data_IF_121678856837
#
_entry.id   IF_121678856837
#
_cell.length_a   1.000
_cell.length_b   1.000
_cell.length_c   1.000
_cell.angle_alpha   90.00
_cell.angle_beta   90.00
_cell.angle_gamma   90.00
#
_symmetry.space_group_name_H-M   'P 1'
#
loop_
_entity.id
_entity.type
_entity.pdbx_description
1 polymer ?
#
# COMPACT_ATOMS: atom_id res chain seq x y z
N UNK A 1 -2.12 -51.35 -20.11
CA UNK A 1 -3.42 -50.33 -20.47
C UNK A 1 -3.76 -50.21 -19.08
N UNK A 2 -4.25 -48.95 -18.96
CA UNK A 2 -4.49 -48.37 -17.62
C UNK A 2 -5.85 -47.63 -18.18
N UNK A 3 -6.60 -47.84 -17.07
CA UNK A 3 -8.00 -46.63 -17.02
C UNK A 3 -8.10 -45.91 -15.70
N UNK A 4 -7.92 -44.75 -15.64
CA UNK A 4 -8.40 -43.96 -14.68
C UNK A 4 -9.64 -43.43 -13.97
N UNK A 5 -9.91 -43.82 -12.80
CA UNK A 5 -11.45 -43.00 -12.42
C UNK A 5 -11.62 -41.76 -11.40
N UNK A 6 -11.95 -41.05 -11.27
CA UNK A 6 -11.77 -40.01 -10.17
C UNK A 6 -12.98 -40.47 -9.11
N UNK A 7 -12.49 -39.97 -8.00
CA UNK A 7 -13.22 -40.48 -6.58
C UNK A 7 -13.51 -39.04 -5.64
N UNK A 8 -14.50 -39.12 -5.05
CA UNK A 8 -14.60 -37.76 -3.76
C UNK A 8 -14.32 -37.87 -2.77
N UNK A 9 -13.76 -39.27 -2.21
CA UNK A 9 -13.65 -40.18 -1.00
C UNK A 9 -12.31 -39.86 -0.69
N UNK A 10 -11.93 -39.98 0.55
CA UNK A 10 -10.43 -39.87 0.97
C UNK A 10 -9.93 -41.16 0.23
N UNK A 11 -8.35 -41.34 0.11
CA UNK A 11 -7.72 -42.10 -0.86
C UNK A 11 -7.81 -44.18 -0.30
N UNK A 12 -8.13 -43.89 1.21
CA UNK A 12 -8.06 -45.55 1.52
C UNK A 12 -9.19 -46.17 1.61
N UNK A 13 -10.52 -44.81 1.28
CA UNK A 13 -11.73 -45.71 1.42
C UNK A 13 -11.94 -45.63 -0.47
N UNK A 14 -11.01 -44.87 -0.41
CA UNK A 14 -11.43 -45.09 -2.55
C UNK A 14 -10.69 -46.57 -2.42
N UNK A 15 -9.67 -46.89 -2.06
CA UNK A 15 -8.78 -48.70 -2.43
C UNK A 15 -9.90 -49.58 -1.51
N UNK A 16 -10.45 -49.37 -0.46
CA UNK A 16 -11.55 -50.78 -0.32
C UNK A 16 -12.51 -50.70 -0.80
N UNK A 17 -13.23 -49.58 -1.71
CA UNK A 17 -14.15 -49.38 -1.95
C UNK A 17 -13.57 -50.79 -3.56
N UNK A 18 -12.58 -50.08 -4.01
CA UNK A 18 -12.31 -50.42 -5.11
C UNK A 18 -12.04 -52.12 -4.82
N UNK A 19 -11.76 -52.72 -3.89
CA UNK A 19 -10.96 -53.88 -3.49
C UNK A 19 -12.20 -54.83 -3.30
N UNK A 20 -13.05 -54.27 -2.53
CA UNK A 20 -14.73 -54.65 -2.63
C UNK A 20 -15.15 -55.24 -3.57
N UNK A 21 -15.41 -54.26 -4.72
CA UNK A 21 -15.80 -54.18 -6.20
C UNK A 21 -15.13 -55.62 -6.97
N UNK A 22 -13.58 -55.50 -6.84
CA UNK A 22 -13.17 -56.81 -7.41
C UNK A 22 -13.16 -58.00 -6.78
N UNK A 23 -13.35 -57.75 -5.64
CA UNK A 23 -13.94 -59.39 -5.05
C UNK A 23 -14.97 -59.77 -5.50
N UNK A 24 -16.02 -58.86 -5.77
CA UNK A 24 -17.54 -59.13 -6.20
C UNK A 24 -17.45 -59.64 -7.59
N UNK A 25 -16.90 -59.12 -8.12
CA UNK A 25 -16.35 -59.61 -9.62
C UNK A 25 -15.12 -61.13 -9.82
N UNK A 26 -15.04 -61.27 -8.73
CA UNK A 26 -14.06 -62.91 -8.13
C UNK A 26 -12.80 -63.00 -8.45
N UNK A 27 -12.61 -61.56 -8.34
CA UNK A 27 -10.65 -61.43 -8.29
C UNK A 27 -10.60 -62.12 -7.03
N UNK A 28 -9.32 -62.48 -6.74
CA UNK A 28 -8.48 -62.88 -5.55
C UNK A 28 -7.53 -61.41 -5.52
N UNK A 29 -7.40 -60.71 -4.02
CA UNK A 29 -6.45 -60.13 -3.93
C UNK A 29 -5.29 -60.95 -3.35
N UNK A 30 -3.61 -60.39 -3.99
CA UNK A 30 -2.50 -61.18 -4.04
C UNK A 30 -1.99 -60.71 -2.94
N UNK A 31 -1.91 -59.32 -3.22
CA UNK A 31 -1.38 -58.06 -2.05
C UNK A 31 -2.03 -57.11 -1.43
N UNK A 32 -2.07 -56.57 -0.94
CA UNK A 32 -3.10 -55.08 -0.43
C UNK A 32 -1.91 -54.64 0.47
N UNK A 33 -1.20 -53.05 0.16
CA UNK A 33 -0.98 -52.15 0.60
C UNK A 33 -1.42 -50.90 1.30
N UNK A 34 -1.64 -50.82 2.14
CA UNK A 34 -2.55 -49.36 2.85
C UNK A 34 -1.66 -48.34 2.86
N UNK A 35 -0.20 -48.45 3.12
CA UNK A 35 0.22 -47.22 3.55
C UNK A 35 0.69 -46.88 1.60
N UNK A 36 1.45 -47.63 0.66
CA UNK A 36 1.30 -46.97 -0.60
C UNK A 36 -0.01 -47.14 -1.78
N UNK A 37 -0.70 -47.55 -1.17
CA UNK A 37 -2.72 -47.49 -1.16
C UNK A 37 -2.44 -48.12 -2.58
N UNK A 38 -2.48 -49.31 -2.81
CA UNK A 38 -2.24 -50.09 -4.01
C UNK A 38 -2.68 -51.70 -3.71
N UNK A 39 -3.39 -52.58 -4.21
CA UNK A 39 -3.90 -53.80 -4.75
C UNK A 39 -3.34 -54.89 -5.90
N UNK A 40 -2.70 -55.92 -5.80
CA UNK A 40 -2.54 -56.94 -7.09
C UNK A 40 -3.62 -57.94 -6.88
N UNK A 41 -4.21 -58.29 -7.68
CA UNK A 41 -4.89 -59.89 -7.89
C UNK A 41 -4.28 -60.77 -8.18
N UNK A 42 -4.46 -61.95 -7.94
CA UNK A 42 -4.29 -63.32 -8.05
C UNK A 42 -3.64 -63.50 -9.82
N UNK A 43 -3.43 -64.34 -10.65
CA UNK A 43 -2.90 -64.26 -11.72
C UNK A 43 -4.47 -65.35 -12.43
N UNK A 44 -5.45 -64.58 -13.22
CA UNK A 44 -6.43 -65.01 -14.16
C UNK A 44 -5.92 -65.14 -14.97
N UNK A 45 -7.06 -66.07 -16.03
CA UNK A 45 -6.89 -66.58 -17.55
C UNK A 45 -8.26 -66.41 -17.92
N UNK A 46 -8.26 -65.56 -19.14
CA UNK A 46 -8.93 -65.32 -20.14
C UNK A 46 -8.49 -66.84 -21.28
N UNK A 47 -9.45 -67.72 -21.40
CA UNK A 47 -9.18 -68.69 -22.18
C UNK A 47 -10.08 -68.42 -23.79
N UNK A 48 -8.93 -68.38 -24.51
CA UNK A 48 -8.74 -68.68 -26.38
C UNK A 48 -8.98 -70.11 -26.70
N UNK A 49 -9.84 -70.47 -27.42
CA UNK A 49 -10.14 -71.44 -28.81
C UNK A 49 -8.64 -72.07 -28.25
N UNK A 50 -7.54 -71.36 -28.80
CA UNK A 50 -6.15 -71.87 -29.02
C UNK A 50 -4.95 -71.52 -27.87
N UNK A 51 -5.14 -70.54 -27.12
CA UNK A 51 -3.86 -69.89 -26.46
C UNK A 51 -4.62 -69.00 -24.96
N UNK A 52 -4.39 -69.16 -24.00
CA UNK A 52 -4.90 -69.08 -22.85
C UNK A 52 -4.16 -68.30 -22.28
N UNK A 53 -4.76 -66.72 -22.24
CA UNK A 53 -4.28 -64.96 -21.41
C UNK A 53 -4.30 -65.43 -19.98
N UNK A 54 -2.85 -65.02 -19.75
CA UNK A 54 -2.89 -64.58 -17.89
C UNK A 54 -2.34 -63.40 -17.91
N UNK A 55 -3.20 -63.17 -16.74
CA UNK A 55 -3.37 -61.45 -16.61
C UNK A 55 -3.25 -61.02 -14.93
N UNK A 56 -2.59 -60.30 -14.23
CA UNK A 56 -3.09 -59.35 -13.18
C UNK A 56 -3.50 -57.87 -13.38
N UNK A 57 -4.22 -58.34 -12.45
CA UNK A 57 -4.51 -56.34 -11.93
C UNK A 57 -3.60 -55.94 -10.82
N UNK A 58 -3.56 -54.54 -11.51
CA UNK A 58 -2.86 -54.01 -10.45
C UNK A 58 -3.61 -52.35 -10.35
N UNK A 59 -3.89 -52.27 -8.81
CA UNK A 59 -4.78 -51.12 -8.73
C UNK A 59 -4.22 -50.34 -7.37
N UNK A 60 -4.29 -48.95 -8.09
CA UNK A 60 -3.70 -47.95 -7.00
C UNK A 60 -4.56 -46.52 -6.88
N UNK A 61 -4.62 -46.28 -5.64
CA UNK A 61 -5.39 -44.78 -5.30
C UNK A 61 -4.67 -43.91 -4.73
N UNK A 62 -4.16 -43.03 -6.31
CA UNK A 62 -3.09 -41.27 -5.37
C UNK A 62 -4.38 -40.37 -5.66
N UNK A 63 -4.55 -39.78 -6.43
CA UNK A 63 -5.07 -38.18 -6.51
C UNK A 63 -6.26 -38.68 -7.20
N UNK A 64 -6.09 -40.03 -8.31
CA UNK A 64 -7.38 -40.78 -8.84
C UNK A 64 -6.95 -42.33 -8.66
N UNK A 65 -7.96 -43.42 -8.89
CA UNK A 65 -8.07 -44.56 -8.79
C UNK A 65 -7.30 -45.03 -10.30
N UNK A 66 -6.36 -45.46 -10.28
CA UNK A 66 -6.07 -46.06 -11.85
C UNK A 66 -6.03 -47.54 -11.52
N UNK A 67 -6.32 -47.94 -12.57
CA UNK A 67 -6.37 -49.86 -12.64
C UNK A 67 -5.68 -50.21 -14.14
N UNK A 68 -4.29 -50.94 -13.77
CA UNK A 68 -3.63 -51.24 -15.09
C UNK A 68 -3.81 -52.68 -14.93
N UNK A 69 -3.50 -53.01 -16.19
CA UNK A 69 -3.62 -54.35 -16.47
C UNK A 69 -2.83 -55.34 -17.18
N UNK A 70 -1.92 -56.18 -16.01
CA UNK A 70 -0.35 -56.79 -16.70
C UNK A 70 -0.84 -58.00 -17.15
N UNK A 71 -0.19 -58.36 -18.50
CA UNK A 71 -0.69 -59.91 -19.17
C UNK A 71 0.44 -60.71 -19.59
N UNK A 72 0.62 -62.25 -19.49
CA UNK A 72 1.55 -62.60 -20.22
C UNK A 72 0.78 -63.28 -20.82
N UNK A 73 1.12 -63.61 -22.41
CA UNK A 73 1.15 -64.67 -23.07
C UNK A 73 1.73 -65.72 -23.39
N UNK A 74 1.35 -66.98 -22.98
CA UNK A 74 2.31 -67.87 -22.94
C UNK A 74 1.90 -68.83 -24.38
N UNK A 75 2.90 -68.87 -25.54
CA UNK A 75 2.65 -69.70 -26.58
C UNK A 75 3.57 -71.31 -26.08
N UNK A 76 2.62 -72.50 -26.50
CA UNK A 76 2.69 -73.42 -26.85
C UNK A 76 3.04 -74.09 -27.93
N UNK A 77 4.18 -74.22 -27.81
CA UNK A 77 4.73 -74.85 -29.56
C UNK A 77 4.43 -76.95 -29.20
N UNK A 78 3.51 -76.85 -30.32
CA UNK A 78 3.15 -78.60 -30.24
C UNK A 78 4.25 -79.23 -31.26
N UNK A 79 5.84 -80.12 -30.64
CA UNK A 79 6.02 -80.63 -31.63
C UNK A 79 5.99 -81.76 -31.86
N UNK A 80 5.63 -81.64 -33.48
CA UNK A 80 4.77 -83.09 -33.90
C UNK A 80 6.26 -83.94 -34.07
N UNK A 81 5.65 -85.10 -33.29
CA UNK A 81 6.43 -86.90 -33.38
C UNK A 81 7.74 -86.63 -34.04
N UNK A 82 9.08 -86.50 -33.78
CA UNK A 82 10.09 -87.39 -33.99
C UNK A 82 11.33 -86.87 -33.34
N UNK A 83 11.68 -87.14 -32.07
CA UNK A 83 13.00 -86.59 -31.67
C UNK A 83 12.96 -87.19 -30.00
N UNK A 84 12.92 -88.27 -29.72
CA UNK A 84 13.65 -88.91 -28.43
C UNK A 84 14.35 -88.26 -28.12
N UNK A 85 14.45 -87.78 -26.49
CA UNK A 85 15.47 -86.81 -25.54
C UNK A 85 15.96 -85.55 -25.63
N UNK A 86 14.86 -84.72 -25.24
CA UNK A 86 15.53 -83.66 -24.60
C UNK A 86 14.07 -83.23 -23.67
N UNK A 87 14.45 -82.92 -22.43
CA UNK A 87 13.37 -82.67 -21.35
C UNK A 87 12.49 -81.29 -22.22
N UNK A 88 11.22 -81.47 -21.28
CA UNK A 88 10.27 -80.40 -22.06
C UNK A 88 10.45 -78.87 -21.84
N UNK A 89 11.36 -78.49 -22.55
CA UNK A 89 11.75 -77.00 -22.44
C UNK A 89 10.32 -76.08 -22.47
N UNK A 90 9.60 -75.95 -21.56
CA UNK A 90 8.81 -74.59 -21.48
C UNK A 90 9.63 -73.19 -22.00
N UNK A 91 9.76 -73.07 -23.67
CA UNK A 91 9.79 -71.91 -23.90
C UNK A 91 9.24 -70.71 -23.34
N UNK A 92 9.88 -69.96 -21.80
CA UNK A 92 8.94 -68.66 -21.53
C UNK A 92 9.44 -67.87 -22.52
N UNK A 93 8.65 -67.00 -22.98
CA UNK A 93 8.73 -65.77 -23.64
C UNK A 93 8.06 -64.96 -23.39
N UNK A 94 7.97 -63.69 -23.55
CA UNK A 94 7.67 -62.56 -23.67
C UNK A 94 6.23 -62.19 -22.90
N UNK A 95 6.11 -61.48 -22.34
CA UNK A 95 5.22 -60.38 -21.36
C UNK A 95 4.85 -59.04 -22.37
N UNK A 96 3.98 -59.36 -23.26
CA UNK A 96 3.44 -58.36 -24.30
C UNK A 96 2.18 -57.23 -23.22
N UNK A 97 2.94 -56.32 -23.60
CA UNK A 97 2.23 -55.34 -22.73
C UNK A 97 0.97 -55.07 -23.76
N UNK A 98 0.37 -55.43 -25.23
CA UNK A 98 -0.29 -55.21 -25.59
C UNK A 98 -1.29 -56.07 -25.99
N UNK A 99 -2.13 -56.42 -25.05
CA UNK A 99 -3.66 -57.22 -25.48
C UNK A 99 -4.41 -56.34 -26.39
N UNK A 100 -5.19 -56.74 -27.11
CA UNK A 100 -6.24 -56.16 -28.24
C UNK A 100 -6.86 -56.09 -27.48
N UNK A 101 -7.99 -55.01 -28.52
CA UNK A 101 -8.67 -53.96 -27.98
C UNK A 101 -10.24 -54.85 -27.37
N UNK A 102 -10.53 -55.88 -28.21
CA UNK A 102 -11.42 -56.62 -27.63
C UNK A 102 -11.44 -57.32 -26.75
N UNK A 103 -10.10 -57.86 -26.00
CA UNK A 103 -9.73 -58.20 -25.02
C UNK A 103 -9.47 -57.51 -23.80
N UNK A 104 -9.09 -56.02 -23.28
CA UNK A 104 -9.10 -54.92 -22.78
C UNK A 104 -10.67 -54.75 -22.86
N UNK A 105 -11.99 -54.95 -23.95
CA UNK A 105 -13.08 -54.75 -23.11
C UNK A 105 -13.93 -55.69 -22.43
N UNK A 106 -13.08 -56.81 -22.83
CA UNK A 106 -13.63 -57.90 -21.80
C UNK A 106 -13.49 -58.02 -20.57
N UNK A 107 -12.28 -57.50 -20.32
CA UNK A 107 -11.44 -57.42 -18.82
C UNK A 107 -12.18 -56.01 -18.29
N UNK A 108 -12.21 -54.90 -19.19
CA UNK A 108 -12.17 -53.42 -18.40
C UNK A 108 -13.60 -53.29 -18.43
N UNK A 109 -14.63 -53.92 -19.22
CA UNK A 109 -15.77 -53.16 -18.92
C UNK A 109 -16.58 -53.53 -17.99
N UNK A 110 -16.76 -54.73 -17.23
CA UNK A 110 -16.94 -55.51 -16.29
C UNK A 110 -16.59 -54.75 -14.77
N UNK A 111 -15.48 -54.46 -15.11
CA UNK A 111 -14.55 -53.78 -13.90
C UNK A 111 -14.87 -52.04 -13.94
N UNK A 112 -15.45 -51.29 -15.10
CA UNK A 112 -15.22 -49.70 -15.57
C UNK A 112 -16.84 -49.64 -15.04
N UNK A 113 -17.90 -50.44 -15.63
CA UNK A 113 -19.62 -50.82 -15.18
C UNK A 113 -19.56 -50.59 -13.38
N UNK A 114 -18.67 -51.84 -12.05
CA UNK A 114 -18.90 -52.14 -11.28
C UNK A 114 -18.39 -50.71 -10.35
N UNK A 115 -17.14 -50.57 -11.27
CA UNK A 115 -16.48 -48.98 -10.10
C UNK A 115 -17.51 -47.93 -10.84
N UNK A 116 -17.88 -47.67 -11.53
CA UNK A 116 -18.84 -46.47 -12.00
C UNK A 116 -20.12 -46.49 -11.30
N UNK A 117 -20.92 -47.96 -10.93
CA UNK A 117 -22.15 -48.45 -10.22
C UNK A 117 -21.48 -47.33 -8.26
N UNK A 118 -20.56 -47.57 -8.47
CA UNK A 118 -19.97 -46.84 -6.66
C UNK A 118 -19.58 -45.49 -6.70
N UNK A 119 -19.86 -45.43 -7.18
CA UNK A 119 -19.57 -43.55 -7.40
C UNK A 119 -18.48 -42.92 -7.41
N UNK A 120 -17.63 -43.97 -8.68
CA UNK A 120 -16.20 -43.46 -9.44
C UNK A 120 -16.63 -42.70 -10.49
N UNK A 121 -16.14 -41.46 -11.22
CA UNK A 121 -16.04 -41.30 -12.53
C UNK A 121 -14.85 -41.93 -13.46
N UNK A 122 -15.34 -41.98 -14.59
CA UNK A 122 -14.31 -42.59 -15.50
C UNK A 122 -13.69 -40.86 -16.14
N UNK A 123 -12.15 -40.88 -15.69
CA UNK A 123 -11.58 -39.42 -16.20
C UNK A 123 -10.71 -39.86 -17.96
N UNK A 124 -11.46 -39.11 -18.63
CA UNK A 124 -10.95 -38.76 -19.94
C UNK A 124 -9.91 -37.56 -20.16
N UNK A 125 -8.96 -37.68 -20.39
CA UNK A 125 -7.81 -36.70 -20.41
C UNK A 125 -7.43 -36.00 -21.23
N UNK A 126 -8.52 -36.07 -22.40
CA UNK A 126 -8.60 -34.65 -23.61
C UNK A 126 -9.82 -33.95 -23.14
N UNK A 127 -10.80 -34.20 -22.65
CA UNK A 127 -12.32 -33.60 -22.23
C UNK A 127 -11.65 -32.32 -21.38
N UNK A 128 -11.30 -32.81 -20.20
CA UNK A 128 -11.23 -32.15 -18.70
C UNK A 128 -9.80 -30.85 -19.57
N UNK A 129 -8.78 -31.60 -19.61
CA UNK A 129 -7.86 -30.66 -20.07
C UNK A 129 -8.35 -29.25 -20.83
N UNK A 130 -9.29 -29.06 -21.97
CA UNK A 130 -9.81 -28.23 -22.50
C UNK A 130 -10.51 -26.88 -21.34
N UNK A 131 -11.52 -27.73 -20.68
CA UNK A 131 -11.76 -26.63 -19.58
C UNK A 131 -11.20 -25.73 -18.59
N UNK A 132 -10.12 -26.63 -18.21
CA UNK A 132 -8.74 -26.12 -17.29
C UNK A 132 -8.55 -24.82 -18.10
N UNK A 133 -7.75 -25.30 -19.38
CA UNK A 133 -7.69 -24.33 -20.62
C UNK A 133 -8.33 -22.95 -20.54
N UNK A 134 -9.62 -22.94 -20.33
CA UNK A 134 -10.74 -21.98 -20.65
C UNK A 134 -10.48 -21.08 -19.18
N UNK A 135 -10.59 -21.71 -18.23
CA UNK A 135 -10.67 -21.20 -16.74
C UNK A 135 -9.59 -20.65 -16.56
N UNK A 136 -8.46 -21.11 -17.07
CA UNK A 136 -7.36 -20.41 -16.90
C UNK A 136 -6.94 -18.81 -17.87
N UNK A 137 -7.53 -18.79 -18.68
CA UNK A 137 -7.62 -17.73 -19.69
C UNK A 137 -8.63 -17.09 -19.53
N UNK A 138 -9.61 -16.87 -18.95
CA UNK A 138 -10.59 -16.21 -18.48
C UNK A 138 -9.93 -15.67 -16.84
N UNK A 139 -9.56 -16.45 -16.35
CA UNK A 139 -8.39 -15.51 -15.25
C UNK A 139 -7.53 -15.14 -15.47
N UNK A 140 -6.98 -14.81 -16.60
CA UNK A 140 -5.92 -14.62 -17.15
C UNK A 140 -6.00 -12.55 -17.45
N UNK A 141 -7.49 -13.14 -18.05
CA UNK A 141 -8.16 -11.69 -18.89
C UNK A 141 -8.63 -10.68 -17.52
N UNK A 142 -9.15 -11.51 -16.55
CA UNK A 142 -9.67 -10.50 -15.54
C UNK A 142 -8.25 -9.91 -14.78
N UNK A 143 -7.20 -10.79 -14.74
CA UNK A 143 -6.03 -10.22 -13.72
C UNK A 143 -5.79 -8.98 -14.54
N UNK A 144 -5.24 -8.68 -16.23
CA UNK A 144 -4.94 -7.58 -17.34
C UNK A 144 -6.11 -6.48 -16.81
N UNK A 145 -7.11 -7.21 -16.50
CA UNK A 145 -8.24 -5.91 -17.02
C UNK A 145 -8.03 -5.04 -15.66
N UNK A 146 -7.90 -5.94 -14.41
CA UNK A 146 -7.88 -5.09 -13.23
C UNK A 146 -6.52 -4.61 -12.91
N UNK A 147 -5.38 -5.49 -13.69
CA UNK A 147 -4.01 -4.50 -13.25
C UNK A 147 -4.32 -3.01 -14.51
N UNK A 148 -5.24 -2.92 -15.70
CA UNK A 148 -5.48 -1.71 -16.49
C UNK A 148 -6.11 -0.53 -15.67
N UNK A 149 -6.95 -1.06 -14.67
CA UNK A 149 -7.72 -0.20 -14.33
C UNK A 149 -6.95 0.29 -13.06
N UNK A 150 -6.25 -0.41 -12.65
CA UNK A 150 -5.14 0.18 -11.24
C UNK A 150 -4.59 1.23 -12.16
N UNK A 151 -3.44 0.74 -12.84
CA UNK A 151 -2.47 2.04 -13.89
C UNK A 151 -3.63 3.07 -13.81
N UNK A 152 -4.61 3.32 -15.07
CA UNK A 152 -5.35 4.07 -14.86
C UNK A 152 -5.66 5.07 -13.93
N UNK A 153 -6.04 4.87 -12.56
CA UNK A 153 -6.50 5.17 -11.69
C UNK A 153 -5.31 5.87 -10.83
N UNK A 154 -3.79 4.87 -10.85
CA UNK A 154 -2.55 5.75 -10.74
C UNK A 154 -2.46 7.28 -11.76
N UNK A 155 -2.41 7.03 -12.52
CA UNK A 155 -2.25 8.29 -13.88
C UNK A 155 -3.17 9.19 -13.31
N UNK A 156 -4.63 8.66 -12.96
CA UNK A 156 -5.63 10.26 -12.70
C UNK A 156 -4.88 10.81 -11.18
N UNK A 157 -4.53 10.23 -10.60
CA UNK A 157 -4.11 10.21 -9.17
C UNK A 157 -2.79 11.38 -9.59
N UNK A 158 -1.48 10.79 -9.99
CA UNK A 158 -1.04 11.71 -10.58
C UNK A 158 -1.31 13.03 -11.11
N UNK A 159 -1.99 12.73 -11.77
CA UNK A 159 -2.58 14.14 -12.51
C UNK A 159 -3.00 15.57 -11.91
N UNK A 160 -3.76 14.71 -11.03
CA UNK A 160 -4.32 15.57 -9.64
C UNK A 160 -3.65 16.26 -8.79
N UNK A 161 -2.58 15.67 -8.26
CA UNK A 161 -1.53 16.19 -7.75
C UNK A 161 -0.47 16.85 -8.32
N UNK A 162 -0.22 16.65 -9.97
CA UNK A 162 0.92 17.94 -10.35
C UNK A 162 0.06 18.72 -10.59
N UNK A 163 -1.54 18.96 -10.79
CA UNK A 163 -2.30 20.32 -10.88
C UNK A 163 -2.22 20.92 -9.67
N UNK A 164 -2.42 20.13 -8.56
CA UNK A 164 -2.67 20.94 -7.21
C UNK A 164 -1.45 21.75 -7.07
N UNK A 165 -0.19 20.55 -7.25
CA UNK A 165 0.93 21.64 -7.55
C UNK A 165 1.57 22.44 -7.99
N UNK A 166 0.94 22.63 -8.98
CA UNK A 166 1.43 23.61 -10.05
C UNK A 166 0.02 25.16 -9.63
N UNK A 167 -0.82 24.81 -9.28
CA UNK A 167 -1.72 25.70 -8.73
C UNK A 167 -1.26 26.29 -7.56
N UNK A 168 -0.28 25.68 -6.09
CA UNK A 168 0.22 26.08 -5.13
C UNK A 168 1.29 26.90 -5.88
N UNK A 169 1.69 26.56 -6.54
CA UNK A 169 3.10 27.06 -7.30
C UNK A 169 2.81 28.47 -7.61
N UNK A 170 1.71 28.77 -8.90
CA UNK A 170 1.52 29.95 -9.51
C UNK A 170 0.33 31.01 -8.76
N UNK A 171 -0.25 30.46 -7.03
CA UNK A 171 -0.81 30.99 -5.90
C UNK A 171 0.47 31.82 -5.10
N UNK A 172 1.15 31.37 -4.92
CA UNK A 172 3.19 31.40 -4.01
C UNK A 172 3.51 32.64 -4.81
N UNK A 173 3.34 32.25 -6.86
CA UNK A 173 4.13 33.48 -7.00
C UNK A 173 3.35 34.79 -7.39
N UNK A 174 1.81 34.40 -7.15
CA UNK A 174 1.69 35.50 -7.36
C UNK A 174 1.49 35.91 -5.67
N UNK A 175 1.52 35.83 -4.46
CA UNK A 175 2.10 36.10 -3.40
C UNK A 175 3.10 37.37 -3.24
N UNK A 176 3.72 36.46 -3.71
CA UNK A 176 5.30 37.34 -4.00
C UNK A 176 5.31 38.74 -4.71
N UNK A 177 4.09 38.67 -5.88
CA UNK A 177 3.88 39.70 -6.89
C UNK A 177 3.76 40.73 -6.07
N UNK A 178 2.46 40.39 -5.66
CA UNK A 178 1.74 41.23 -4.20
C UNK A 178 2.58 41.82 -3.42
N UNK A 179 3.13 40.93 -2.71
CA UNK A 179 4.11 41.55 -1.87
C UNK A 179 5.09 42.64 -2.17
N UNK A 180 6.05 41.78 -4.02
CA UNK A 180 7.01 43.33 -3.95
C UNK A 180 6.65 45.01 -4.60
N UNK A 181 5.04 44.53 -5.10
CA UNK A 181 4.05 45.54 -5.21
C UNK A 181 3.87 46.64 -3.52
N UNK A 182 3.48 45.91 -2.74
CA UNK A 182 3.58 46.83 -1.42
C UNK A 182 4.95 47.05 -0.86
N UNK A 183 5.85 46.56 -1.17
CA UNK A 183 7.00 46.80 -0.75
C UNK A 183 7.67 48.26 -1.52
N UNK A 184 7.42 48.35 -3.06
CA UNK A 184 7.42 49.27 -3.62
C UNK A 184 7.30 50.51 -3.30
N UNK A 185 5.39 50.22 -3.12
CA UNK A 185 4.52 51.11 -2.36
C UNK A 185 4.85 52.30 -1.25
N UNK A 186 5.06 51.41 -0.57
CA UNK A 186 5.86 51.93 0.55
C UNK A 186 7.45 52.78 0.66
N UNK A 187 8.02 51.91 0.05
CA UNK A 187 9.65 52.50 -0.67
C UNK A 187 9.26 53.92 -1.23
N UNK A 188 7.98 54.49 -2.05
CA UNK A 188 7.96 55.41 -2.62
C UNK A 188 7.28 56.19 -2.07
N UNK A 189 6.85 56.04 -1.14
CA UNK A 189 5.54 56.50 0.45
C UNK A 189 6.23 57.07 1.12
N UNK A 190 7.49 56.17 1.53
CA UNK A 190 8.21 56.97 2.27
C UNK A 190 9.50 57.52 2.09
N UNK A 191 10.05 57.28 0.96
CA UNK A 191 11.23 58.03 0.03
C UNK A 191 10.88 58.85 -1.19
N UNK A 192 10.07 58.83 -1.57
CA UNK A 192 9.39 59.44 -2.22
C UNK A 192 10.77 60.27 -3.31
N UNK A 193 11.54 60.95 -2.88
CA UNK A 193 12.71 61.99 -3.38
C UNK A 193 14.20 61.18 -3.14
N UNK A 194 14.45 60.79 -2.28
CA UNK A 194 15.51 60.69 -1.08
C UNK A 194 16.18 58.80 -1.22
N UNK A 195 17.45 59.11 -2.18
CA UNK A 195 17.72 57.80 -1.89
C UNK A 195 18.21 56.99 -0.56
N UNK A 196 17.72 56.27 0.74
CA UNK A 196 17.67 56.30 1.40
C UNK A 196 19.29 55.16 1.82
N UNK A 197 19.99 55.34 3.07
CA UNK A 197 21.12 54.19 3.06
C UNK A 197 20.21 52.47 3.08
N UNK A 198 19.25 52.79 3.74
CA UNK A 198 18.09 51.78 3.82
C UNK A 198 17.47 51.53 2.73
N UNK A 199 16.94 49.94 2.66
CA UNK A 199 15.83 50.10 1.57
C UNK A 199 14.87 49.00 2.49
N UNK A 200 13.66 49.46 2.43
CA UNK A 200 12.43 48.58 2.57
C UNK A 200 12.64 46.91 2.10
N UNK A 201 12.63 46.87 1.13
CA UNK A 201 13.93 45.68 0.37
C UNK A 201 14.54 45.29 1.26
N UNK A 202 15.53 45.58 1.44
CA UNK A 202 16.73 45.35 1.96
C UNK A 202 16.16 44.78 3.23
N UNK A 203 15.41 45.32 4.52
CA UNK A 203 15.10 45.33 5.62
C UNK A 203 13.99 43.94 5.38
N UNK A 204 13.06 44.21 4.52
CA UNK A 204 12.46 42.71 4.20
C UNK A 204 12.98 41.57 3.83
N UNK A 205 14.01 41.46 3.11
CA UNK A 205 14.68 40.38 2.66
C UNK A 205 15.84 39.95 4.33
N UNK A 206 15.94 40.80 5.04
CA UNK A 206 16.79 40.14 6.41
C UNK A 206 16.04 39.40 6.91
N UNK A 207 14.62 39.91 7.11
CA UNK A 207 13.51 39.41 7.88
C UNK A 207 13.27 37.63 7.38
N UNK A 208 12.93 37.93 6.21
CA UNK A 208 12.72 36.47 5.07
C UNK A 208 13.95 35.86 5.40
N UNK A 209 15.02 36.02 5.47
CA UNK A 209 16.13 35.09 5.38
C UNK A 209 15.88 34.58 7.29
N UNK A 210 15.66 35.46 8.14
CA UNK A 210 15.38 34.72 9.32
C UNK A 210 14.06 34.17 9.52
N UNK A 211 13.47 33.85 8.68
CA UNK A 211 11.72 33.07 8.79
C UNK A 211 12.29 31.85 9.82
N UNK A 212 12.86 31.11 9.16
CA UNK A 212 12.83 29.97 9.58
C UNK A 212 13.24 29.47 11.34
N UNK A 213 13.71 30.79 11.64
CA UNK A 213 14.28 31.31 13.16
C UNK A 213 13.31 31.41 13.99
N UNK A 214 12.31 32.10 13.30
CA UNK A 214 10.87 32.96 13.63
C UNK A 214 9.92 31.22 13.71
N UNK A 215 10.03 30.81 13.18
CA UNK A 215 8.67 29.45 12.70
C UNK A 215 9.17 28.32 13.35
N UNK A 216 10.69 28.10 13.69
CA UNK A 216 11.10 27.08 15.06
C UNK A 216 10.93 27.83 16.39
N UNK A 217 10.66 29.02 16.67
CA UNK A 217 10.47 29.51 18.08
C UNK A 217 9.01 29.25 18.32
N UNK A 218 8.14 29.31 17.15
CA UNK A 218 6.59 29.20 17.50
C UNK A 218 6.54 27.00 17.54
N UNK A 219 7.22 26.47 16.59
CA UNK A 219 7.39 25.00 17.00
C UNK A 219 7.60 24.79 18.64
N UNK A 220 8.83 25.29 18.78
CA UNK A 220 9.52 25.08 20.04
C UNK A 220 8.48 25.15 21.25
N UNK A 221 8.16 26.58 21.26
CA UNK A 221 6.94 27.02 22.12
C UNK A 221 5.67 26.61 22.25
N UNK A 222 5.03 26.14 21.07
CA UNK A 222 3.83 25.67 21.09
C UNK A 222 3.88 24.08 20.82
N UNK A 223 4.94 23.48 20.72
CA UNK A 223 4.76 21.91 20.63
C UNK A 223 3.75 21.14 21.47
N UNK A 224 3.73 21.46 22.52
CA UNK A 224 3.10 21.00 23.70
C UNK A 224 1.22 21.07 24.00
N UNK A 225 1.22 22.17 23.31
CA UNK A 225 -0.28 22.69 23.07
C UNK A 225 -0.99 21.93 21.96
N UNK A 226 -2.26 21.81 22.47
CA UNK A 226 -3.36 21.73 21.37
C UNK A 226 -4.47 22.57 20.92
N UNK A 227 -4.45 22.58 19.71
CA UNK A 227 -5.47 23.89 19.16
C UNK A 227 -4.54 25.49 19.51
N UNK A 228 -3.68 25.78 18.58
CA UNK A 228 -2.95 26.78 19.17
C UNK A 228 -3.55 28.00 17.85
N UNK A 229 -3.68 29.08 18.15
CA UNK A 229 -4.08 29.90 17.55
C UNK A 229 -3.89 31.38 17.94
N UNK A 230 -3.65 32.80 17.17
CA UNK A 230 -3.63 33.99 17.58
C UNK A 230 -3.44 34.82 16.50
N UNK A 231 -3.05 36.21 16.76
CA UNK A 231 -2.31 36.87 15.74
C UNK A 231 -1.76 37.81 16.71
N UNK A 232 -0.80 38.56 16.09
CA UNK A 232 0.07 39.23 17.22
C UNK A 232 0.78 40.49 15.89
N UNK A 233 1.63 41.31 16.98
CA UNK A 233 1.83 42.59 16.53
C UNK A 233 3.20 42.55 16.77
N UNK A 234 4.63 42.80 15.88
CA UNK A 234 5.70 43.10 16.33
C UNK A 234 5.79 44.27 16.32
N UNK A 235 6.71 45.49 16.83
CA UNK A 235 6.76 46.77 17.03
C UNK A 235 7.81 46.91 16.97
N UNK A 236 9.02 47.77 16.52
CA UNK A 236 10.64 47.39 17.42
C UNK A 236 10.75 48.92 16.41
N UNK A 237 12.47 49.48 16.80
CA UNK A 237 12.94 50.25 16.45
C UNK A 237 14.27 49.82 16.07
N UNK A 238 15.11 50.04 14.34
CA UNK A 238 16.41 49.64 14.22
C UNK A 238 16.85 51.17 14.51
N UNK A 239 17.70 50.91 15.15
CA UNK A 239 19.24 52.16 15.82
C UNK A 239 19.65 52.07 14.44
N UNK A 240 20.66 53.69 14.45
CA UNK A 240 21.61 53.69 13.72
C UNK A 240 22.69 52.71 12.76
N UNK A 241 23.52 52.26 13.97
CA UNK A 241 24.08 51.08 13.80
C UNK A 241 23.20 50.02 13.16
N UNK A 242 22.39 49.41 12.85
CA UNK A 242 21.51 48.35 12.40
C UNK A 242 21.01 47.41 13.69
N UNK A 243 21.33 47.62 14.69
CA UNK A 243 20.67 46.52 15.73
C UNK A 243 19.29 47.16 16.36
N UNK A 244 18.28 46.40 17.00
CA UNK A 244 17.49 46.44 17.54
C UNK A 244 17.45 47.07 18.93
N UNK A 245 17.31 48.47 18.49
CA UNK A 245 17.20 49.37 20.08
C UNK A 245 16.63 49.12 21.15
N UNK A 246 14.86 49.49 20.67
CA UNK A 246 13.42 48.83 21.33
C UNK A 246 12.63 48.22 20.65
N UNK A 247 11.90 47.39 21.12
CA UNK A 247 10.92 46.28 20.75
C UNK A 247 9.65 46.00 22.06
N UNK A 248 8.54 45.55 21.39
CA UNK A 248 7.54 45.18 21.95
C UNK A 248 6.84 44.35 20.45
N UNK A 249 6.23 43.28 21.74
CA UNK A 249 5.39 42.33 21.03
C UNK A 249 4.06 42.16 21.46
N UNK A 250 2.89 42.22 21.00
CA UNK A 250 1.93 42.36 21.09
C UNK A 250 0.92 40.75 20.84
N UNK A 251 0.60 40.23 21.44
CA UNK A 251 -0.33 38.68 21.13
C UNK A 251 -1.47 38.54 21.66
N UNK A 252 -2.58 38.31 20.74
CA UNK A 252 -3.73 38.01 21.35
C UNK A 252 -3.99 36.58 20.61
N UNK A 253 -3.84 35.96 22.41
CA UNK A 253 -4.22 34.28 21.35
C UNK A 253 -4.90 33.36 21.96
N UNK A 254 -5.59 32.28 21.77
CA UNK A 254 -6.03 30.92 22.72
C UNK A 254 -5.44 31.23 23.86
N UNK A 255 -6.67 30.50 25.10
CA UNK A 255 -6.36 30.54 26.41
C UNK A 255 -4.48 28.97 26.43
N UNK A 256 -4.29 28.51 25.76
CA UNK A 256 -3.43 27.24 25.46
C UNK A 256 -2.44 27.61 24.80
N UNK A 257 -2.25 29.07 24.74
CA UNK A 257 -0.76 29.43 24.19
C UNK A 257 0.35 30.06 25.17
N UNK A 258 1.22 29.76 25.56
CA UNK A 258 2.29 29.99 26.55
C UNK A 258 2.68 31.40 25.76
N UNK A 259 1.98 32.54 25.75
CA UNK A 259 2.08 33.77 25.03
C UNK A 259 3.55 34.61 25.88
N UNK A 260 3.62 34.55 27.07
CA UNK A 260 5.21 34.97 27.36
C UNK A 260 6.23 34.90 26.87
N UNK A 261 6.26 32.91 27.22
CA UNK A 261 7.40 32.34 26.32
C UNK A 261 7.86 32.84 24.93
N UNK A 262 6.61 32.48 24.40
CA UNK A 262 6.65 33.47 22.91
C UNK A 262 6.76 34.08 22.79
N UNK A 263 6.27 35.28 23.26
CA UNK A 263 6.91 36.98 23.40
C UNK A 263 8.49 37.06 23.33
N UNK A 264 9.14 36.23 24.49
CA UNK A 264 10.33 36.70 24.99
C UNK A 264 11.71 36.01 24.10
N UNK A 265 10.73 34.27 23.24
CA UNK A 265 11.83 33.76 22.17
C UNK A 265 11.49 35.04 21.20
N UNK A 266 10.42 35.41 20.24
CA UNK A 266 10.43 35.83 18.99
C UNK A 266 11.38 37.17 19.51
N UNK A 267 11.30 37.96 20.99
CA UNK A 267 12.10 39.19 21.15
C UNK A 267 13.32 38.82 20.95
N UNK A 268 13.94 37.94 21.69
CA UNK A 268 15.48 37.28 21.54
C UNK A 268 15.61 37.26 20.01
N UNK A 269 15.09 36.45 19.56
CA UNK A 269 15.78 36.22 17.84
C UNK A 269 15.15 37.37 17.42
N UNK A 270 14.59 38.58 17.48
CA UNK A 270 14.75 39.84 16.60
C UNK A 270 15.61 40.87 17.42
N UNK A 271 15.98 40.83 18.27
CA UNK A 271 17.44 41.29 19.15
C UNK A 271 18.58 40.97 18.53
N UNK A 272 19.04 39.33 18.01
CA UNK A 272 20.12 38.99 17.40
C UNK A 272 20.03 39.58 15.88
N UNK A 273 19.08 39.91 15.38
CA UNK A 273 19.10 40.20 13.45
C UNK A 273 20.32 41.54 13.70
N UNK A 274 21.15 41.54 12.64
CA UNK A 274 21.77 42.52 12.30
C UNK A 274 21.25 43.22 11.22
N UNK A 275 20.66 44.29 11.22
CA UNK A 275 20.35 44.51 9.80
C UNK A 275 21.08 46.16 9.08
N UNK A 276 21.38 46.33 8.26
CA UNK A 276 22.96 47.40 7.84
C UNK A 276 22.51 48.45 8.69
N UNK A 277 23.73 49.26 8.40
CA UNK A 277 23.65 50.96 9.40
C UNK A 277 22.88 51.80 8.46
N UNK A 278 22.48 53.31 9.18
CA UNK A 278 21.64 53.86 8.42
C UNK A 278 21.61 55.17 9.12
N UNK A 279 21.52 56.39 8.61
CA UNK A 279 21.21 57.69 8.87
C UNK A 279 20.13 58.02 10.22
N UNK A 280 19.44 57.15 10.32
CA UNK A 280 18.16 57.38 10.95
C UNK A 280 17.76 56.15 11.88
N UNK A 281 17.21 56.49 13.02
CA UNK A 281 16.21 55.46 13.59
C UNK A 281 14.97 55.08 12.98
N UNK A 282 14.26 53.88 12.45
CA UNK A 282 13.40 53.44 11.65
C UNK A 282 12.32 52.86 12.67
N UNK A 283 10.89 53.36 12.94
CA UNK A 283 9.90 52.75 13.55
C UNK A 283 9.50 51.84 12.61
N UNK A 284 9.14 50.51 12.95
CA UNK A 284 8.88 49.10 12.08
C UNK A 284 7.57 48.10 12.91
N UNK A 285 6.79 48.22 12.09
CA UNK A 285 5.34 47.07 12.38
C UNK A 285 5.13 46.17 11.56
N UNK A 286 5.19 44.74 12.35
CA UNK A 286 4.49 43.45 11.28
C UNK A 286 3.87 43.01 12.20
N UNK A 287 2.67 42.24 11.31
CA UNK A 287 1.59 41.04 11.47
C UNK A 287 2.24 39.96 11.41
N UNK A 288 1.36 38.91 12.24
CA UNK A 288 1.80 37.95 12.36
C UNK A 288 0.58 37.35 12.62
N UNK A 289 0.36 35.72 12.24
CA UNK A 289 -1.15 35.31 12.26
C UNK A 289 -0.36 33.83 12.29
N UNK A 290 -0.95 32.92 13.54
CA UNK A 290 -0.53 31.70 13.31
C UNK A 290 -1.68 30.46 13.91
N UNK A 291 -2.16 29.51 13.55
CA UNK A 291 -3.40 28.38 13.61
C UNK A 291 -2.97 27.08 13.45
N UNK A 292 -3.33 26.48 14.04
CA UNK A 292 -2.89 24.88 14.30
C UNK A 292 -2.60 24.05 15.34
N UNK A 293 -2.38 22.76 15.22
CA UNK A 293 -1.49 21.91 16.11
C UNK A 293 -0.23 21.46 16.00
N UNK A 294 0.41 20.46 16.66
CA UNK A 294 1.81 20.14 17.06
C UNK A 294 2.29 19.73 15.50
N UNK A 295 1.11 18.94 14.49
CA UNK A 295 1.22 18.29 13.77
C UNK A 295 1.30 19.19 12.54
N UNK A 296 0.50 20.57 12.46
CA UNK A 296 0.06 21.28 11.12
C UNK A 296 -0.09 22.77 11.75
N UNK A 297 0.91 23.49 12.15
CA UNK A 297 1.16 24.51 12.57
C UNK A 297 1.08 25.62 11.47
N UNK A 298 0.12 26.43 10.77
CA UNK A 298 0.17 27.51 10.14
C UNK A 298 0.93 28.48 10.59
N UNK A 299 1.68 29.51 9.49
CA UNK A 299 2.10 30.65 10.55
C UNK A 299 2.13 31.55 9.24
N UNK A 300 1.66 32.76 9.27
CA UNK A 300 1.88 33.46 8.17
C UNK A 300 2.77 34.93 8.72
N UNK A 301 3.16 35.57 8.19
CA UNK A 301 4.12 37.00 8.44
C UNK A 301 3.95 37.77 7.50
N UNK A 302 2.86 38.85 7.79
CA UNK A 302 2.60 39.70 6.97
C UNK A 302 4.37 40.84 6.65
N UNK A 303 3.81 41.23 5.70
CA UNK A 303 4.94 42.31 5.54
C UNK A 303 4.95 43.52 6.31
N UNK A 304 6.92 43.71 6.60
CA UNK A 304 6.87 44.89 7.85
C UNK A 304 6.70 46.16 6.89
N UNK A 305 6.43 46.86 7.84
CA UNK A 305 5.93 48.46 7.45
C UNK A 305 6.89 49.21 8.28
N UNK A 306 7.21 50.71 7.61
CA UNK A 306 7.83 51.41 8.20
C UNK A 306 6.93 52.52 8.65
N UNK A 307 6.55 52.60 10.03
CA UNK A 307 5.36 53.54 10.31
C UNK A 307 6.70 55.40 10.76
N UNK A 308 7.30 55.11 10.69
CA UNK A 308 8.05 56.46 11.40
C UNK A 308 9.71 56.31 11.29
N UNK A 309 10.31 57.53 10.83
CA UNK A 309 11.63 57.79 10.87
C UNK A 309 12.12 58.88 11.99
N UNK A 310 13.04 58.90 12.72
CA UNK A 310 13.47 59.67 13.76
C UNK A 310 15.51 59.89 13.55
N UNK A 311 15.86 60.84 13.74
CA UNK A 311 17.05 61.42 13.78
C UNK A 311 17.48 61.49 14.75
N UNK A 312 17.02 61.73 16.22
CA UNK A 312 17.56 60.99 17.17
C UNK A 312 16.45 59.91 17.80
N UNK A 313 17.23 59.86 19.18
CA UNK A 313 16.79 58.03 20.12
C UNK A 313 15.01 58.65 20.06
N UNK A 314 13.92 57.59 19.57
CA UNK A 314 12.89 57.96 19.39
C UNK A 314 12.48 57.42 20.89
N UNK A 315 11.30 58.36 21.30
CA UNK A 315 10.57 57.72 22.90
C UNK A 315 10.04 55.84 22.87
N UNK A 316 10.66 54.96 23.45
CA UNK A 316 10.48 53.98 23.84
C UNK A 316 9.07 53.75 23.48
N UNK A 317 8.69 52.43 23.34
CA UNK A 317 7.49 52.04 23.20
C UNK A 317 6.88 51.56 24.47
N UNK A 318 7.79 51.28 25.71
CA UNK A 318 7.28 51.35 27.17
C UNK A 318 6.69 52.39 27.47
N UNK A 319 7.18 53.41 26.85
CA UNK A 319 7.02 55.04 27.60
C UNK A 319 5.73 55.75 26.52
N UNK A 320 5.24 55.25 25.78
CA UNK A 320 4.47 55.97 24.99
C UNK A 320 2.89 55.47 25.20
N UNK A 321 3.18 54.04 25.92
CA UNK A 321 1.49 53.31 26.41
C UNK A 321 1.19 53.12 27.45
N UNK A 322 2.45 53.60 29.11
CA UNK A 322 2.00 53.47 29.80
C UNK A 322 -0.01 53.98 30.14
N UNK A 323 -0.26 54.94 29.55
CA UNK A 323 -1.94 54.99 29.99
C UNK A 323 -2.85 54.73 28.84
N UNK A 324 -2.58 54.39 27.46
CA UNK A 324 -3.63 54.51 26.76
C UNK A 324 -3.99 52.78 25.76
N UNK A 325 -3.98 51.86 26.32
CA UNK A 325 -4.21 50.57 25.90
C UNK A 325 -4.68 49.95 26.81
N UNK A 326 -5.34 49.94 28.55
CA UNK A 326 -6.35 49.84 29.17
C UNK A 326 -7.56 50.90 29.50
N UNK A 327 -7.73 52.16 29.30
CA UNK A 327 -8.38 52.91 30.36
C UNK A 327 -9.78 52.80 28.89
N UNK A 328 -9.66 51.84 28.26
CA UNK A 328 -11.52 51.54 27.43
C UNK A 328 -12.20 50.65 27.80
N UNK A 329 -11.67 49.99 29.36
CA UNK A 329 -12.09 49.17 29.71
C UNK A 329 -12.82 49.13 30.77
N UNK A 330 -13.43 50.40 31.07
CA UNK A 330 -14.11 50.48 32.21
C UNK A 330 -15.45 51.53 31.85
N UNK A 331 -16.32 50.59 32.82
CA UNK A 331 -17.55 51.26 32.41
C UNK A 331 -18.90 50.77 31.26
N UNK A 332 -19.28 49.69 31.33
CA UNK A 332 -20.46 49.16 31.28
C UNK A 332 -21.13 49.64 33.09
N UNK A 333 -21.58 50.88 32.83
CA UNK A 333 -22.33 51.01 34.15
C UNK A 333 -23.83 50.46 33.86
N UNK A 334 -23.71 49.52 34.59
CA UNK A 334 -25.28 48.86 35.34
C UNK A 334 -26.11 49.43 35.29
N UNK A 335 -26.84 49.97 34.45
CA UNK A 335 -28.39 50.61 34.48
C UNK A 335 -28.79 49.85 35.31
N UNK A 336 -28.62 49.95 36.52
CA UNK A 336 -29.81 49.52 37.85
C UNK A 336 -31.20 50.13 38.05
N UNK A 337 -32.01 49.99 37.09
CA UNK A 337 -33.49 50.01 36.69
C UNK A 337 -34.49 49.78 38.21
N UNK A 338 -34.15 50.87 39.17
CA UNK A 338 -34.92 51.19 40.29
C UNK A 338 -36.49 51.83 39.05
N UNK A 339 -37.50 50.45 39.64
CA UNK A 339 -38.39 50.68 38.97
C UNK A 339 -39.02 50.93 40.68
N UNK A 340 -40.03 52.27 40.54
CA UNK A 340 -40.81 52.81 42.17
C UNK A 340 -41.58 51.11 42.51
#
# INVERSE_FOLDING_TARGET
MVRTYEYTSEKESALRKAQIVFEKLGYKISSYDEVDNYFTTEMRVVNRLFRPIYYVAFVAAHDRLTVAIYSEVRTFMRSSRLAFSAETEQVMQDASNNLSDRFQYVIFNPITESIEENGFARWDRVADSERDDEIIRQAEELRISAMLEIEEKMRQLERIERESSLKEFHEFQDNRRLRAGREVEQHLKFWSTSRPKRSIVELSRTLEREREKFEAVFREVVTTQRDVNGTGMLLWIIGKDGLVVDLRIVIDSSINTPETHLRDRLASILKSISFKSGNSFLKMKQRFSFNGNYNNLKMDFGFPVITAQFDEYPIPFTDVFEGTLFLNQQKEVSSVIIKN
#
